data_IF_749891404688
#
_entry.id   IF_749891404688
#
_cell.length_a   1.000
_cell.length_b   1.000
_cell.length_c   1.000
_cell.angle_alpha   90.00
_cell.angle_beta   90.00
_cell.angle_gamma   90.00
#
_symmetry.space_group_name_H-M   'P 1'
#
loop_
_entity.id
_entity.type
_entity.pdbx_description
1 polymer ?
#
# COMPACT_ATOMS: atom_id res chain seq x y z
N UNK A 1 -29.43 -2.25 -12.83
CA UNK A 1 -28.24 -2.45 -12.33
C UNK A 1 -28.15 -1.37 -10.90
N UNK A 2 -28.29 -2.27 -10.09
CA UNK A 2 -27.73 -2.15 -8.97
C UNK A 2 -26.40 -1.16 -8.55
N UNK A 3 -26.34 0.21 -8.76
CA UNK A 3 -24.83 0.75 -8.91
C UNK A 3 -24.51 0.21 -7.80
N UNK A 4 -23.42 -0.25 -7.00
CA UNK A 4 -22.71 -0.36 -5.46
C UNK A 4 -22.48 1.23 -5.11
N UNK A 5 -23.43 1.43 -3.40
CA UNK A 5 -22.65 2.42 -2.77
C UNK A 5 -21.10 2.18 -2.84
N UNK A 6 -20.25 0.98 -2.30
CA UNK A 6 -18.90 0.83 -2.01
C UNK A 6 -18.01 2.06 -2.39
N UNK A 7 -16.76 2.20 -1.81
CA UNK A 7 -16.15 3.25 -1.98
C UNK A 7 -14.75 2.53 -1.79
N UNK A 8 -14.37 2.08 -2.70
CA UNK A 8 -12.72 1.74 -3.12
C UNK A 8 -11.74 3.12 -3.37
N UNK A 9 -10.85 3.03 -2.19
CA UNK A 9 -9.68 4.15 -2.27
C UNK A 9 -8.08 3.60 -2.25
N UNK A 10 -7.63 4.19 -3.46
CA UNK A 10 -6.32 3.99 -3.74
C UNK A 10 -5.64 5.18 -3.03
N UNK A 11 -4.74 5.23 -1.75
CA UNK A 11 -3.84 6.51 -1.86
C UNK A 11 -2.36 5.83 -2.28
N UNK A 12 -1.91 7.03 -2.86
CA UNK A 12 -0.39 6.80 -3.38
C UNK A 12 0.80 7.98 -2.72
N UNK A 13 1.79 7.30 -2.65
CA UNK A 13 3.06 8.73 -2.64
C UNK A 13 4.45 8.11 -2.88
N UNK A 14 4.79 8.94 -3.81
CA UNK A 14 6.06 8.73 -4.42
C UNK A 14 6.96 9.46 -4.24
N UNK A 15 8.36 8.97 -4.63
CA UNK A 15 9.37 9.85 -3.99
C UNK A 15 9.80 9.82 -2.58
N UNK A 16 9.17 8.88 -1.86
CA UNK A 16 9.80 9.02 -0.43
C UNK A 16 11.20 8.44 -0.20
N UNK A 17 11.92 9.16 0.68
CA UNK A 17 13.17 9.21 0.88
C UNK A 17 13.23 7.64 2.22
N UNK A 18 13.93 7.11 1.35
CA UNK A 18 14.49 5.56 1.82
C UNK A 18 15.40 6.05 2.88
N UNK A 19 16.45 6.99 3.07
CA UNK A 19 17.41 7.50 3.73
C UNK A 19 16.80 7.61 5.04
N UNK A 20 15.07 8.43 4.76
CA UNK A 20 14.57 8.92 6.04
C UNK A 20 13.59 7.90 6.64
N UNK A 21 13.90 6.88 6.38
CA UNK A 21 13.40 5.87 6.30
C UNK A 21 14.31 5.60 8.62
N UNK A 22 14.98 5.34 8.86
CA UNK A 22 15.64 5.66 10.03
C UNK A 22 15.49 6.85 11.23
N UNK A 23 15.50 7.92 10.80
CA UNK A 23 15.99 8.89 11.49
C UNK A 23 14.72 9.15 12.35
N UNK A 24 14.19 8.76 13.52
CA UNK A 24 13.43 9.78 14.37
C UNK A 24 14.18 9.60 15.75
N UNK A 25 15.39 9.39 15.85
CA UNK A 25 15.81 9.46 17.11
C UNK A 25 16.50 10.75 17.77
N UNK A 26 16.11 11.35 18.71
CA UNK A 26 16.32 12.74 18.61
C UNK A 26 18.05 13.13 19.88
N UNK A 27 18.99 12.22 19.55
CA UNK A 27 19.86 12.13 20.33
C UNK A 27 21.19 11.87 18.63
N UNK A 28 21.87 12.50 17.88
CA UNK A 28 22.63 11.86 16.93
C UNK A 28 23.82 12.28 17.98
N UNK A 29 24.69 11.48 17.92
CA UNK A 29 25.98 11.45 18.11
C UNK A 29 27.00 11.93 17.09
N UNK A 30 27.61 13.15 17.37
CA UNK A 30 28.47 13.54 16.58
C UNK A 30 30.12 12.90 15.85
N UNK A 31 29.37 11.92 15.81
CA UNK A 31 30.47 11.48 14.10
C UNK A 31 30.16 11.03 12.96
N UNK A 32 29.17 12.34 12.34
CA UNK A 32 28.96 12.29 10.91
C UNK A 32 29.82 12.07 10.20
N UNK A 33 30.80 11.69 9.49
CA UNK A 33 31.60 11.22 8.52
C UNK A 33 31.63 12.30 7.14
N UNK A 34 31.94 13.62 7.44
CA UNK A 34 32.17 14.46 5.91
C UNK A 34 31.63 13.76 4.79
N UNK A 35 30.12 13.66 4.37
CA UNK A 35 29.97 13.05 2.82
C UNK A 35 30.67 13.68 1.94
N UNK A 36 30.91 12.90 1.08
CA UNK A 36 32.14 12.56 -0.40
C UNK A 36 31.21 13.78 -1.03
N UNK A 37 31.97 14.54 -1.94
CA UNK A 37 31.64 14.83 -3.15
C UNK A 37 31.06 13.91 -3.71
N UNK A 38 31.59 12.50 -4.18
CA UNK A 38 30.79 11.32 -5.00
C UNK A 38 29.01 10.93 -4.46
N UNK A 39 29.37 11.12 -2.75
CA UNK A 39 27.96 10.86 -1.99
C UNK A 39 27.34 11.74 -2.39
N UNK A 40 27.50 13.08 -2.41
CA UNK A 40 26.25 14.03 -3.42
C UNK A 40 26.44 14.38 -4.73
N UNK A 41 26.52 13.00 -5.34
CA UNK A 41 26.49 12.74 -6.75
C UNK A 41 25.48 11.92 -7.27
N UNK A 42 25.37 10.23 -5.63
CA UNK A 42 24.49 9.76 -5.87
C UNK A 42 22.78 9.63 -5.93
N UNK A 43 22.17 9.29 -6.61
CA UNK A 43 20.95 9.99 -6.53
C UNK A 43 20.30 9.11 -5.16
N UNK A 44 19.31 9.81 -3.95
CA UNK A 44 18.90 9.80 -3.25
C UNK A 44 17.99 8.67 -3.50
N UNK A 45 18.16 7.30 -2.68
CA UNK A 45 17.35 6.22 -2.66
C UNK A 45 15.66 6.59 -2.23
N UNK A 46 15.00 6.21 -3.04
CA UNK A 46 13.47 6.82 -2.93
C UNK A 46 12.41 5.25 -3.10
N UNK A 47 11.49 5.47 -2.82
CA UNK A 47 11.08 4.28 -2.76
C UNK A 47 9.29 5.28 -2.92
N UNK A 48 8.32 4.13 -3.23
CA UNK A 48 6.40 4.77 -3.05
C UNK A 48 6.09 3.74 -1.96
N UNK A 49 4.79 4.28 -1.38
CA UNK A 49 3.70 3.70 -0.56
C UNK A 49 2.21 3.63 -1.50
N UNK A 50 1.67 2.75 -1.00
CA UNK A 50 0.24 2.84 -1.63
C UNK A 50 -0.49 1.81 -0.24
N UNK A 51 -1.54 2.60 -0.31
CA UNK A 51 -2.44 2.31 0.61
C UNK A 51 -4.14 1.87 0.04
N UNK A 52 -4.49 0.74 0.07
CA UNK A 52 -5.93 0.31 -0.16
C UNK A 52 -6.58 0.08 0.68
N UNK A 53 -7.81 0.71 0.56
CA UNK A 53 -9.12 0.69 1.84
C UNK A 53 -10.22 1.23 1.02
N UNK A 54 -11.32 0.27 1.61
CA UNK A 54 -12.61 0.17 1.21
C UNK A 54 -13.59 1.07 2.49
N UNK A 55 -14.86 0.94 1.94
CA UNK A 55 -16.18 1.63 2.64
C UNK A 55 -17.18 1.23 2.22
N UNK A 56 -17.95 0.03 2.69
CA UNK A 56 -19.42 -0.04 2.84
C UNK A 56 -19.71 0.74 3.31
N UNK A 57 -20.55 1.81 2.30
CA UNK A 57 -20.76 2.98 2.63
C UNK A 57 -22.25 3.29 2.99
N UNK A 58 -23.51 1.74 2.92
CA UNK A 58 -24.48 1.98 3.27
C UNK A 58 -24.72 1.10 4.77
N UNK A 59 -23.69 0.74 5.15
CA UNK A 59 -23.80 0.26 6.50
C UNK A 59 -22.47 0.95 7.61
N UNK A 60 -21.69 1.74 6.93
CA UNK A 60 -20.81 2.73 7.43
C UNK A 60 -19.67 1.83 8.30
N UNK A 61 -19.39 0.86 7.47
CA UNK A 61 -17.92 0.15 7.82
C UNK A 61 -16.81 0.31 7.17
N UNK A 62 -15.73 0.36 7.62
CA UNK A 62 -14.63 0.75 7.35
C UNK A 62 -13.50 -0.51 7.28
N UNK A 63 -13.35 -0.74 5.84
CA UNK A 63 -11.79 -1.91 5.94
C UNK A 63 -12.31 -2.47 4.49
N UNK A 64 -10.89 -2.78 3.60
CA UNK A 64 -10.86 -3.08 2.32
C UNK A 64 -12.14 -4.55 2.17
N UNK A 65 -11.92 -5.13 3.00
CA UNK A 65 -13.12 -6.16 3.17
C UNK A 65 -13.89 -6.27 3.42
N UNK A 66 -14.47 -4.59 3.86
CA UNK A 66 -15.82 -4.81 3.99
C UNK A 66 -16.80 -4.28 2.67
N UNK A 67 -16.29 -4.05 1.76
CA UNK A 67 -16.83 -4.10 0.35
C UNK A 67 -17.36 -5.12 -0.48
N UNK A 68 -18.10 -5.17 -0.85
CA UNK A 68 -18.61 -6.28 -1.38
C UNK A 68 -17.76 -6.68 -2.65
N UNK A 69 -17.14 -5.77 -3.43
CA UNK A 69 -16.59 -5.99 -4.28
C UNK A 69 -14.75 -6.39 -4.08
N UNK A 70 -14.48 -6.59 -2.71
CA UNK A 70 -13.15 -6.89 -2.12
C UNK A 70 -12.42 -8.04 -2.92
N UNK A 71 -13.17 -9.60 -3.06
CA UNK A 71 -12.32 -10.47 -3.68
C UNK A 71 -11.89 -9.97 -5.31
N UNK A 72 -12.85 -9.15 -5.60
CA UNK A 72 -12.71 -8.70 -7.21
C UNK A 72 -11.00 -7.67 -7.07
N UNK A 73 -11.09 -6.76 -6.01
CA UNK A 73 -10.01 -5.82 -5.53
C UNK A 73 -8.72 -7.14 -5.50
N UNK A 74 -8.50 -7.95 -4.48
CA UNK A 74 -7.68 -8.59 -4.46
C UNK A 74 -7.43 -9.71 -6.05
N UNK A 75 -8.07 -10.06 -7.07
CA UNK A 75 -8.06 -10.47 -8.00
C UNK A 75 -7.46 -9.77 -9.14
N UNK A 76 -7.74 -8.27 -9.00
CA UNK A 76 -7.23 -7.61 -9.61
C UNK A 76 -5.74 -7.04 -9.40
N UNK A 77 -4.88 -7.39 -8.22
CA UNK A 77 -4.08 -7.30 -7.68
C UNK A 77 -3.10 -8.12 -8.14
N UNK A 78 -3.19 -9.69 -8.14
CA UNK A 78 -3.07 -10.36 -8.79
C UNK A 78 -2.78 -10.63 -10.63
N UNK A 79 -3.28 -9.69 -11.00
CA UNK A 79 -3.66 -9.56 -12.11
C UNK A 79 -2.08 -8.07 -12.39
N UNK A 80 -2.20 -7.38 -11.34
CA UNK A 80 -1.20 -6.49 -11.84
C UNK A 80 0.33 -7.04 -11.55
N UNK A 81 0.60 -8.36 -10.81
CA UNK A 81 1.33 -8.76 -10.16
C UNK A 81 1.73 -10.20 -10.70
N UNK A 82 1.04 -10.35 -12.40
CA UNK A 82 1.21 -11.84 -12.24
C UNK A 82 2.47 -12.73 -12.50
N UNK A 83 3.90 -12.03 -12.99
CA UNK A 83 5.06 -13.23 -12.69
C UNK A 83 5.69 -12.97 -11.25
N UNK A 84 4.81 -12.47 -9.90
CA UNK A 84 5.45 -12.57 -8.98
C UNK A 84 5.00 -13.75 -8.10
N UNK A 85 6.69 -13.89 -7.55
CA UNK A 85 6.05 -15.53 -6.59
C UNK A 85 5.36 -14.38 -5.31
N UNK A 86 5.04 -14.98 -4.08
CA UNK A 86 4.24 -14.44 -2.76
C UNK A 86 5.10 -15.50 -2.04
N UNK A 87 5.82 -14.66 -1.14
CA UNK A 87 6.58 -15.46 0.09
C UNK A 87 5.91 -14.62 1.57
N UNK A 88 5.53 -15.53 2.64
CA UNK A 88 5.14 -15.34 3.79
C UNK A 88 5.79 -15.95 4.83
N UNK A 89 6.31 -15.67 6.01
CA UNK A 89 6.65 -15.73 7.28
C UNK A 89 6.78 -17.37 6.99
N UNK A 90 5.50 -17.99 6.65
CA UNK A 90 5.45 -19.51 6.35
C UNK A 90 5.73 -20.32 5.33
N UNK A 91 6.45 -19.25 4.21
CA UNK A 91 6.97 -20.09 3.24
C UNK A 91 6.30 -19.24 1.89
N UNK A 92 6.52 -19.85 0.65
CA UNK A 92 5.61 -19.73 -0.70
C UNK A 92 4.08 -20.02 -0.39
N UNK A 93 3.07 -18.82 -0.57
CA UNK A 93 2.46 -18.69 -0.86
C UNK A 93 1.68 -18.96 -2.48
N UNK A 94 0.85 -19.77 -2.70
CA UNK A 94 0.07 -20.02 -3.69
C UNK A 94 -0.22 -18.86 -4.96
N UNK A 95 -0.54 -17.76 -3.90
CA UNK A 95 -1.20 -16.59 -4.83
C UNK A 95 -1.23 -15.66 -3.90
N UNK A 96 -1.96 -14.30 -4.13
CA UNK A 96 -1.81 -12.78 -3.22
C UNK A 96 -3.09 -13.65 -2.64
N UNK A 97 -4.22 -13.87 -3.20
CA UNK A 97 -5.59 -14.18 -2.33
C UNK A 97 -5.01 -15.19 -1.39
N UNK A 98 -4.35 -15.77 -1.51
CA UNK A 98 -4.17 -17.18 -0.62
C UNK A 98 -3.09 -16.82 0.45
N UNK A 99 -2.29 -15.89 0.40
CA UNK A 99 -1.39 -15.00 1.13
C UNK A 99 -2.44 -14.31 2.42
N UNK A 100 -2.93 -13.40 1.56
CA UNK A 100 -4.04 -12.54 2.10
C UNK A 100 -4.79 -13.00 3.20
N UNK A 101 -5.66 -14.53 3.37
CA UNK A 101 -6.27 -14.99 3.27
C UNK A 101 -6.08 -15.66 5.08
N UNK A 102 -4.34 -15.88 4.62
CA UNK A 102 -3.90 -17.20 5.67
C UNK A 102 -3.00 -15.68 7.15
N UNK A 103 -2.92 -14.88 6.62
CA UNK A 103 -2.53 -13.80 7.27
C UNK A 103 -2.96 -13.22 8.60
N UNK A 104 -2.17 -13.03 9.61
CA UNK A 104 -2.54 -12.37 10.71
C UNK A 104 -2.95 -10.80 10.36
N UNK A 105 -3.53 -10.13 11.57
CA UNK A 105 -3.14 -8.47 11.25
C UNK A 105 -2.05 -8.34 11.87
N UNK A 106 -0.81 -7.32 10.92
CA UNK A 106 0.20 -6.88 10.98
C UNK A 106 1.44 -7.62 10.46
N UNK A 107 0.89 -9.40 10.07
CA UNK A 107 1.20 -9.74 8.88
C UNK A 107 1.75 -9.50 8.17
N UNK A 108 2.89 -9.90 7.40
CA UNK A 108 3.36 -9.64 5.55
C UNK A 108 3.81 -10.37 4.79
N UNK A 109 3.44 -10.05 3.61
CA UNK A 109 3.61 -11.00 2.19
C UNK A 109 4.41 -10.18 1.43
N UNK A 110 5.56 -10.97 1.23
CA UNK A 110 6.37 -9.87 0.08
C UNK A 110 6.19 -11.01 -1.55
N UNK A 111 6.15 -9.76 -2.65
CA UNK A 111 6.27 -9.99 -4.14
C UNK A 111 7.63 -10.00 -4.60
N UNK A 112 7.97 -11.41 -5.01
CA UNK A 112 9.26 -11.17 -5.70
C UNK A 112 9.87 -12.00 -6.84
N UNK A 113 9.95 -11.10 -7.89
CA UNK A 113 10.47 -12.22 -9.00
C UNK A 113 11.37 -13.45 -8.74
N UNK A 114 11.80 -13.17 -8.12
CA UNK A 114 12.83 -14.53 -7.71
C UNK A 114 12.27 -15.75 -7.47
N UNK A 115 12.34 -17.19 -7.56
CA UNK A 115 11.66 -18.28 -6.87
C UNK A 115 11.74 -18.76 -5.39
N UNK A 116 12.27 -18.18 -5.09
CA UNK A 116 13.16 -18.45 -3.82
C UNK A 116 13.57 -16.63 -2.61
N UNK A 117 13.21 -16.74 -1.24
CA UNK A 117 14.17 -15.40 -0.77
C UNK A 117 14.68 -15.70 0.36
N UNK A 118 15.86 -15.18 0.51
CA UNK A 118 16.39 -15.20 1.80
C UNK A 118 15.79 -14.46 2.94
N UNK A 119 15.55 -13.58 2.81
CA UNK A 119 14.39 -12.70 3.72
C UNK A 119 13.84 -13.10 5.08
N UNK A 120 14.25 -12.38 6.00
CA UNK A 120 13.83 -13.11 7.34
C UNK A 120 12.07 -12.20 7.24
N UNK A 121 11.01 -12.88 6.68
CA UNK A 121 10.01 -11.60 6.42
C UNK A 121 9.37 -11.61 7.89
N UNK A 122 9.50 -12.58 8.58
CA UNK A 122 9.13 -12.40 10.38
C UNK A 122 9.51 -11.34 10.95
N UNK A 123 10.74 -10.76 10.88
CA UNK A 123 11.24 -9.34 11.25
C UNK A 123 10.47 -8.55 10.49
N UNK A 124 9.74 -8.58 9.49
CA UNK A 124 9.35 -7.43 9.04
C UNK A 124 7.32 -7.26 9.73
N UNK A 125 7.24 -7.93 10.89
CA UNK A 125 5.78 -7.90 11.37
C UNK A 125 5.16 -6.99 12.32
N UNK A 126 4.55 -6.08 11.90
CA UNK A 126 4.18 -5.02 13.07
C UNK A 126 3.44 -5.47 13.91
N UNK A 127 3.26 -5.23 14.89
CA UNK A 127 2.54 -5.04 16.42
C UNK A 127 1.21 -4.20 16.07
N UNK A 128 0.57 -4.99 16.56
CA UNK A 128 -1.06 -3.99 15.29
C UNK A 128 -1.17 -2.57 16.01
N UNK A 129 -0.45 -2.35 17.10
CA UNK A 129 -0.50 -1.08 18.17
C UNK A 129 0.76 0.05 17.72
N UNK A 130 1.67 -0.85 16.45
CA UNK A 130 2.37 -0.24 16.15
C UNK A 130 2.15 0.34 14.53
N UNK A 131 2.91 1.93 14.28
CA UNK A 131 2.66 1.40 12.80
C UNK A 131 4.36 1.31 11.62
N UNK A 132 4.26 1.01 10.95
CA UNK A 132 5.05 0.88 9.86
C UNK A 132 6.54 1.45 9.59
N UNK A 133 6.36 2.59 9.95
CA UNK A 133 6.80 3.60 10.64
C UNK A 133 8.30 3.44 11.32
N UNK A 134 8.01 2.18 12.03
CA UNK A 134 9.05 1.91 12.88
C UNK A 134 9.90 0.47 12.71
N UNK A 135 9.73 0.07 11.59
CA UNK A 135 10.05 -1.35 11.03
C UNK A 135 11.13 -0.61 9.71
N UNK A 136 12.38 -0.09 9.94
CA UNK A 136 13.16 0.92 9.23
C UNK A 136 13.83 0.38 8.31
N UNK A 137 14.96 -0.44 9.04
CA UNK A 137 16.31 -1.57 9.01
C UNK A 137 15.44 -2.21 7.98
N UNK A 138 14.70 -3.41 7.97
CA UNK A 138 14.55 -4.54 7.79
C UNK A 138 13.30 -4.31 5.90
N UNK A 139 12.83 -3.15 6.61
CA UNK A 139 12.00 -3.03 5.52
C UNK A 139 12.65 -2.35 4.11
N UNK A 140 13.58 -1.04 4.39
CA UNK A 140 14.30 -1.35 3.19
C UNK A 140 15.47 -1.90 2.88
N UNK A 141 15.95 -2.89 3.02
CA UNK A 141 16.55 -4.14 2.89
C UNK A 141 15.88 -5.04 1.81
N UNK A 142 14.45 -5.11 2.49
CA UNK A 142 13.57 -6.23 1.18
C UNK A 142 13.25 -5.15 0.22
N UNK A 143 13.12 -3.88 0.71
CA UNK A 143 12.94 -2.65 -1.15
C UNK A 143 13.96 -2.45 -1.90
N UNK A 144 15.22 -2.33 -1.23
CA UNK A 144 16.65 -2.92 -1.71
C UNK A 144 16.65 -3.49 -2.41
N UNK A 145 16.64 -4.85 -1.98
CA UNK A 145 16.21 -6.31 -3.16
C UNK A 145 15.33 -6.38 -4.04
N UNK A 146 14.75 -4.74 -4.50
CA UNK A 146 13.58 -5.41 -5.23
C UNK A 146 12.05 -5.94 -4.96
N UNK A 147 12.05 -6.13 -3.58
CA UNK A 147 10.56 -6.63 -3.25
C UNK A 147 9.94 -6.25 -3.34
N UNK A 148 8.30 -6.14 -3.39
CA UNK A 148 7.50 -5.46 -2.85
C UNK A 148 7.00 -5.99 -1.64
N UNK A 149 6.42 -5.01 -0.65
CA UNK A 149 6.39 -5.42 0.47
C UNK A 149 4.58 -5.10 0.71
N UNK A 150 4.17 -6.11 1.24
CA UNK A 150 2.74 -5.98 1.34
C UNK A 150 1.92 -6.18 2.67
N UNK A 151 1.58 -5.16 3.82
CA UNK A 151 1.31 -5.29 5.16
C UNK A 151 -0.29 -5.57 5.19
N UNK A 152 -0.85 -6.43 6.12
CA UNK A 152 -2.27 -6.60 6.02
C UNK A 152 -2.26 -5.79 7.54
N UNK A 153 -3.03 -4.62 7.29
CA UNK A 153 -2.92 -3.73 8.13
C UNK A 153 -4.24 -3.57 9.18
N UNK A 154 -4.60 -3.66 10.67
CA UNK A 154 -6.20 -3.27 10.76
C UNK A 154 -6.91 -1.73 10.12
N UNK A 155 -7.81 -2.04 10.13
CA UNK A 155 -9.25 -1.13 9.76
C UNK A 155 -10.17 -0.93 10.78
N UNK A 156 -10.57 0.06 10.35
CA UNK A 156 -12.18 0.44 11.52
C UNK A 156 -12.54 -0.99 12.11
N UNK A 157 -13.16 -1.52 11.27
CA UNK A 157 -14.46 -2.61 11.30
C UNK A 157 -13.86 -3.86 10.40
N UNK A 158 -12.22 -3.97 9.69
CA UNK A 158 -11.43 -5.27 8.88
C UNK A 158 -10.28 -4.67 8.96
N UNK A 159 -10.07 -5.25 7.41
CA UNK A 159 -8.37 -4.56 7.14
C UNK A 159 -8.62 -4.11 5.94
N UNK A 160 -7.07 -3.45 5.59
CA UNK A 160 -6.70 -2.66 4.80
C UNK A 160 -5.25 -3.27 4.30
N UNK A 161 -4.71 -3.22 2.92
CA UNK A 161 -3.69 -3.21 2.19
C UNK A 161 -2.63 -2.00 2.52
N UNK A 162 -1.47 -2.14 2.78
CA UNK A 162 -0.61 -1.03 2.51
C UNK A 162 1.10 -1.70 1.97
N UNK A 163 0.88 -1.04 0.86
CA UNK A 163 1.86 -1.91 0.03
C UNK A 163 3.32 -0.60 -0.05
N UNK A 164 4.53 -1.27 -0.05
CA UNK A 164 5.86 -0.16 -0.48
C UNK A 164 6.32 -1.34 -1.18
N UNK A 165 7.56 -0.39 -2.35
CA UNK A 165 7.86 -1.08 -3.71
C UNK A 165 9.19 0.03 -3.36
N UNK A 166 10.27 -0.40 -4.23
CA UNK A 166 11.44 0.50 -4.87
C UNK A 166 10.48 1.30 -6.22
N UNK A 167 10.31 0.77 -6.94
CA UNK A 167 9.80 1.46 -8.15
C UNK A 167 8.34 2.07 -7.87
N UNK A 168 7.94 2.49 -9.27
CA UNK A 168 6.81 3.33 -9.03
C UNK A 168 5.83 2.33 -9.59
N UNK A 169 5.09 1.38 -8.86
CA UNK A 169 3.96 0.25 -9.28
C UNK A 169 2.72 0.77 -9.73
N UNK A 170 2.00 2.34 -9.48
CA UNK A 170 0.80 3.01 -9.34
C UNK A 170 -0.13 2.48 -10.84
N UNK A 171 0.81 2.62 -12.03
CA UNK A 171 0.53 2.45 -13.08
C UNK A 171 -0.16 0.46 -12.99
N UNK A 172 0.48 -0.37 -12.90
CA UNK A 172 0.36 -1.72 -12.42
C UNK A 172 -0.57 -2.00 -12.18
N UNK A 173 -0.76 -1.68 -10.65
CA UNK A 173 -2.38 -1.40 -10.20
C UNK A 173 -3.65 -0.70 -10.70
N UNK A 174 -3.42 0.60 -11.56
CA UNK A 174 -4.23 1.68 -11.72
C UNK A 174 -5.43 1.10 -12.68
N UNK A 175 -4.49 0.11 -13.43
CA UNK A 175 -5.21 -0.39 -14.61
C UNK A 175 -6.36 -1.74 -14.38
N UNK A 176 -5.71 -2.47 -13.90
CA UNK A 176 -6.71 -3.33 -13.66
C UNK A 176 -7.34 -3.31 -12.23
N UNK A 177 -7.37 -1.88 -11.19
CA UNK A 177 -8.26 -1.82 -10.99
C UNK A 177 -9.47 -0.60 -11.07
N UNK A 178 -9.23 -0.18 -12.56
CA UNK A 178 -10.02 0.69 -13.29
C UNK A 178 -11.09 -0.32 -13.93
N UNK A 179 -10.95 -1.34 -14.26
CA UNK A 179 -11.59 -2.53 -15.07
C UNK A 179 -12.67 -2.99 -13.57
N UNK A 180 -12.83 -2.74 -12.95
CA UNK A 180 -13.72 -2.66 -11.57
C UNK A 180 -14.98 -1.60 -11.96
N UNK A 181 -14.42 -0.79 -12.07
CA UNK A 181 -15.90 0.68 -12.47
C UNK A 181 -16.45 0.45 -13.27
N UNK A 182 -17.65 0.67 -13.03
CA UNK A 182 -18.56 1.38 -12.04
C UNK A 182 -19.17 1.07 -11.43
N UNK A 183 -19.48 -0.73 -12.20
CA UNK A 183 -20.37 -1.79 -11.81
C UNK A 183 -19.72 -2.39 -10.37
N UNK A 184 -18.67 -2.32 -9.55
CA UNK A 184 -18.43 -3.15 -8.67
C UNK A 184 -18.25 -2.06 -7.00
N UNK A 185 -17.77 -0.69 -7.32
CA UNK A 185 -17.99 0.56 -6.52
C UNK A 185 -17.63 1.89 -7.24
N UNK A 186 -17.37 2.38 -6.48
CA UNK A 186 -16.81 4.06 -6.95
C UNK A 186 -15.59 3.83 -6.49
N UNK A 187 -14.21 3.94 -7.26
CA UNK A 187 -12.92 4.03 -7.26
C UNK A 187 -12.55 5.66 -7.14
N UNK A 188 -11.54 6.02 -5.86
CA UNK A 188 -11.00 7.08 -6.02
C UNK A 188 -9.45 6.92 -5.73
N UNK A 189 -8.71 7.74 -7.09
CA UNK A 189 -7.29 7.52 -6.61
C UNK A 189 -7.24 8.66 -6.00
N UNK A 190 -6.23 8.96 -5.11
CA UNK A 190 -5.69 9.91 -4.19
C UNK A 190 -3.64 10.02 -4.03
N UNK A 191 -3.91 10.93 -4.24
CA UNK A 191 -2.38 11.96 -4.40
C UNK A 191 -2.36 12.16 -2.64
N UNK A 192 -1.21 10.80 -1.96
CA UNK A 192 -1.32 11.12 -0.59
C UNK A 192 -0.62 12.16 0.17
N UNK A 193 0.18 13.22 -0.90
CA UNK A 193 0.44 14.41 -0.87
C UNK A 193 -0.69 15.56 -0.05
N UNK A 194 -1.48 15.79 -0.76
CA UNK A 194 -3.16 16.01 -0.28
C UNK A 194 -3.91 15.61 1.15
N UNK A 195 -3.43 14.46 1.28
CA UNK A 195 -3.59 13.82 2.76
C UNK A 195 -3.17 14.33 3.78
N UNK A 196 -4.10 15.00 4.64
CA UNK A 196 -3.41 15.49 5.69
C UNK A 196 -4.39 14.95 6.98
N UNK A 197 -5.28 14.67 7.43
CA UNK A 197 -6.09 14.25 8.50
C UNK A 197 -6.91 13.08 8.29
N UNK A 198 -6.96 12.75 9.36
CA UNK A 198 -8.75 11.47 9.46
C UNK A 198 -10.08 11.95 8.86
N UNK A 199 -10.09 13.31 8.62
CA UNK A 199 -11.04 13.80 8.17
C UNK A 199 -11.11 13.79 6.09
N UNK A 200 -9.87 13.39 5.70
CA UNK A 200 -9.45 13.12 4.58
C UNK A 200 -9.62 12.49 4.35
N UNK A 201 -9.18 11.56 5.27
CA UNK A 201 -9.61 9.90 4.94
C UNK A 201 -10.70 9.01 5.16
N UNK A 202 -11.75 9.92 5.28
CA UNK A 202 -13.00 9.03 5.70
C UNK A 202 -13.74 10.34 4.88
N UNK A 203 -13.29 11.19 3.72
CA UNK A 203 -14.09 12.17 2.94
C UNK A 203 -15.79 12.10 2.72
N UNK A 204 -15.72 10.82 2.27
CA UNK A 204 -16.88 10.01 1.75
C UNK A 204 -17.86 10.19 2.90
N UNK A 205 -17.65 10.32 3.99
CA UNK A 205 -18.57 10.73 5.01
C UNK A 205 -18.93 12.05 4.99
N UNK A 206 -18.40 13.15 4.49
CA UNK A 206 -19.04 14.44 4.69
C UNK A 206 -18.96 15.31 3.59
N UNK A 207 -18.01 15.15 2.40
CA UNK A 207 -17.97 15.69 0.85
C UNK A 207 -17.91 14.66 -0.21
N UNK A 208 -18.71 13.76 0.25
CA UNK A 208 -18.65 12.27 -1.26
C UNK A 208 -18.94 13.36 -2.51
N UNK A 209 -20.26 14.00 -2.46
CA UNK A 209 -20.40 15.18 -3.91
C UNK A 209 -19.32 16.52 -4.13
N UNK A 210 -18.55 17.06 -3.42
CA UNK A 210 -17.12 17.28 -3.57
C UNK A 210 -16.26 17.17 -2.55
N UNK A 211 -15.31 15.86 -3.15
CA UNK A 211 -14.07 15.27 -3.08
C UNK A 211 -12.94 16.63 -2.78
N UNK A 212 -12.04 16.43 -1.57
CA UNK A 212 -10.95 16.97 -1.73
C UNK A 212 -9.84 17.03 -2.57
N UNK A 213 -9.66 18.51 -3.10
CA UNK A 213 -8.94 18.70 -4.09
C UNK A 213 -8.04 17.57 -4.63
N UNK A 214 -7.94 16.97 -5.67
CA UNK A 214 -6.30 15.69 -5.76
C UNK A 214 -7.33 14.43 -5.30
N UNK A 215 -8.22 14.29 -4.84
CA UNK A 215 -9.10 13.06 -4.81
C UNK A 215 -10.15 12.90 -6.46
N UNK A 216 -9.19 12.18 -7.04
CA UNK A 216 -9.81 11.91 -8.26
C UNK A 216 -10.83 10.69 -8.38
N UNK A 217 -11.91 10.91 -8.62
CA UNK A 217 -13.21 9.59 -9.01
C UNK A 217 -12.38 8.95 -10.60
N UNK A 218 -12.65 7.50 -10.39
CA UNK A 218 -11.66 6.65 -11.20
C UNK A 218 -13.12 6.47 -12.30
N UNK A 219 -13.11 6.45 -13.91
CA UNK A 219 -13.84 6.34 -14.46
C UNK A 219 -13.86 5.42 -15.50
N UNK A 220 -14.05 4.55 -16.45
CA UNK A 220 -13.99 3.83 -17.70
C UNK A 220 -12.90 4.44 -18.49
N UNK A 221 -12.99 5.97 -18.48
CA UNK A 221 -12.58 6.59 -19.90
C UNK A 221 -11.25 7.50 -18.79
N UNK A 222 -11.30 7.35 -17.47
CA UNK A 222 -10.07 8.12 -16.81
C UNK A 222 -8.22 7.59 -17.99
N UNK A 223 -7.57 8.41 -17.51
CA UNK A 223 -6.12 7.92 -18.19
C UNK A 223 -5.25 8.48 -17.24
N UNK A 224 -3.77 8.07 -17.03
CA UNK A 224 -2.52 9.09 -16.45
C UNK A 224 -2.06 9.45 -17.19
#
# INVERSE_FOLDING_TARGET
MNTSTDIFKLFFHHDQRLDKLPERTPNKKSDEMESTLEDFMKPDPTYSKFYLTGTDLAQERFGLNMISGYEKVIAALEKAFPDENVFTANGKATSISNAVSVLELGEVFVLAGAESTDLDIESLHIDINSNVGHLKEELKEALEDGHIVVYKEQAKDGFDLHIFSKENIYTDMFYPFQELVPDTFRFFSINGKKFRSERHFYFETWTLDRPPHGFEEVHPESVL
#
